data_IF_085159827988
#
_entry.id   IF_085159827988
#
_cell.length_a   1.000
_cell.length_b   1.000
_cell.length_c   1.000
_cell.angle_alpha   90.00
_cell.angle_beta   90.00
_cell.angle_gamma   90.00
#
_symmetry.space_group_name_H-M   'P 1'
#
loop_
_entity.id
_entity.type
_entity.pdbx_description
1 polymer ?
#
# COMPACT_ATOMS: atom_id res chain seq x y z
N UNK A 1 -18.93 8.22 -3.29
CA UNK A 1 -18.94 7.43 -2.16
C UNK A 1 -21.02 7.53 -2.17
N UNK A 2 -21.76 6.97 -2.88
CA UNK A 2 -22.78 7.17 -2.18
C UNK A 2 -23.24 7.74 -1.09
N UNK A 3 -24.49 7.83 -1.04
CA UNK A 3 -24.94 8.76 0.69
C UNK A 3 -26.14 8.07 0.48
N UNK A 4 -26.59 7.84 1.76
CA UNK A 4 -27.94 7.23 2.17
C UNK A 4 -28.84 8.13 3.73
N UNK A 5 -29.59 7.76 3.10
CA UNK A 5 -30.54 8.46 4.61
C UNK A 5 -31.50 7.54 5.51
N UNK A 6 -31.95 6.40 5.05
CA UNK A 6 -32.50 5.18 5.17
C UNK A 6 -31.44 4.69 6.26
N UNK A 7 -30.45 4.14 6.33
CA UNK A 7 -29.45 3.71 7.22
C UNK A 7 -28.06 3.87 7.18
N UNK A 8 -27.20 3.75 8.08
CA UNK A 8 -25.86 3.86 7.76
C UNK A 8 -25.14 3.32 7.27
N UNK A 9 -23.93 3.61 6.27
CA UNK A 9 -23.51 2.36 5.30
C UNK A 9 -21.97 2.29 5.90
N UNK A 10 -21.96 1.30 5.98
CA UNK A 10 -20.39 0.37 6.59
C UNK A 10 -19.23 0.26 5.43
N UNK A 11 -18.13 0.44 6.03
CA UNK A 11 -16.89 0.00 5.30
C UNK A 11 -15.58 0.01 6.48
N UNK A 12 -14.84 -0.14 5.99
CA UNK A 12 -13.33 -0.58 6.56
C UNK A 12 -12.06 0.40 5.88
N UNK A 13 -11.27 0.10 6.71
CA UNK A 13 -9.90 0.90 6.50
C UNK A 13 -9.53 0.56 5.13
N UNK A 14 -9.61 -0.50 4.36
CA UNK A 14 -8.30 -1.15 3.37
C UNK A 14 -8.50 -2.96 3.66
N UNK A 15 -6.75 -2.87 3.79
CA UNK A 15 -6.11 -4.21 4.09
C UNK A 15 -6.45 -5.45 4.42
N UNK A 16 -6.86 -6.74 4.16
CA UNK A 16 -7.11 -7.59 5.00
C UNK A 16 -6.41 -9.10 4.85
N UNK A 17 -6.49 -9.79 5.39
CA UNK A 17 -5.62 -11.40 5.80
C UNK A 17 -5.66 -11.87 4.38
N UNK A 18 -4.10 -11.99 3.57
CA UNK A 18 -4.30 -12.71 2.84
C UNK A 18 -3.70 -14.35 2.44
N UNK A 19 -4.41 -14.91 1.73
CA UNK A 19 -4.24 -16.43 1.37
C UNK A 19 -2.98 -16.79 1.76
N UNK A 20 -2.47 -17.85 2.38
CA UNK A 20 -1.16 -18.61 2.65
C UNK A 20 -0.12 -18.77 1.32
N UNK A 21 -1.36 -19.05 0.16
CA UNK A 21 -0.71 -19.14 -1.51
C UNK A 21 -0.33 -17.86 -1.71
N UNK A 22 -1.26 -17.29 -1.51
CA UNK A 22 -0.84 -15.60 -2.23
C UNK A 22 0.26 -14.97 -1.32
N UNK A 23 0.35 -15.01 -0.06
CA UNK A 23 1.22 -14.90 1.03
C UNK A 23 2.85 -15.37 0.38
N UNK A 24 2.92 -16.53 -0.32
CA UNK A 24 4.49 -17.01 -0.66
C UNK A 24 4.78 -16.40 -2.28
N UNK A 25 3.34 -16.10 -3.06
CA UNK A 25 3.86 -15.41 -4.45
C UNK A 25 4.59 -13.86 -3.88
N UNK A 26 3.68 -13.31 -3.08
CA UNK A 26 4.12 -12.02 -2.81
C UNK A 26 5.53 -11.80 -2.63
N UNK A 27 5.70 -12.85 -1.15
CA UNK A 27 7.15 -12.96 -0.44
C UNK A 27 8.53 -12.84 -1.51
N UNK A 28 8.00 -14.10 -2.12
CA UNK A 28 9.14 -14.62 -3.93
C UNK A 28 9.26 -13.27 -4.30
N UNK A 29 8.09 -12.70 -5.13
CA UNK A 29 7.84 -11.74 -5.86
C UNK A 29 9.21 -10.51 -4.87
N UNK A 30 8.79 -10.17 -3.60
CA UNK A 30 9.53 -8.78 -2.59
C UNK A 30 11.15 -9.28 -2.62
N UNK A 31 11.36 -11.07 -2.20
CA UNK A 31 12.61 -11.16 -2.56
C UNK A 31 13.44 -11.23 -3.99
N UNK A 32 12.96 -10.86 -5.42
CA UNK A 32 13.11 -11.29 -6.51
C UNK A 32 13.75 -12.35 -6.84
N UNK A 33 12.78 -13.63 -6.12
CA UNK A 33 12.93 -15.26 -6.38
C UNK A 33 12.36 -15.28 -7.43
N UNK A 34 12.38 -16.32 -8.51
CA UNK A 34 11.19 -16.68 -9.41
C UNK A 34 9.94 -17.41 -8.97
N UNK A 35 9.16 -17.23 -9.31
CA UNK A 35 7.43 -17.42 -9.14
C UNK A 35 6.81 -17.79 -10.36
N UNK A 36 5.69 -18.43 -10.66
CA UNK A 36 4.73 -18.08 -11.53
C UNK A 36 4.25 -17.13 -11.56
N UNK A 37 4.23 -16.28 -12.49
CA UNK A 37 3.31 -15.21 -12.92
C UNK A 37 1.91 -15.55 -13.16
N UNK A 38 1.74 -16.62 -14.05
CA UNK A 38 0.49 -16.60 -13.88
C UNK A 38 -0.73 -17.60 -13.23
N UNK A 39 -0.21 -17.98 -12.47
CA UNK A 39 -0.17 -19.28 -10.50
C UNK A 39 -0.78 -17.72 -9.68
N UNK A 40 -0.02 -17.07 -9.90
CA UNK A 40 0.41 -15.58 -8.95
C UNK A 40 -0.76 -14.32 -9.40
N UNK A 41 -1.10 -14.20 -10.86
CA UNK A 41 -2.64 -13.47 -10.79
C UNK A 41 -3.45 -14.60 -11.14
N UNK A 42 -3.74 -15.78 -10.69
CA UNK A 42 -4.50 -16.06 -11.11
C UNK A 42 -5.49 -16.44 -8.86
N UNK A 43 -4.27 -16.57 -8.11
CA UNK A 43 -4.41 -16.65 -7.16
C UNK A 43 -4.89 -15.17 -6.24
N UNK A 44 -4.13 -13.95 -6.98
CA UNK A 44 -4.64 -12.63 -6.54
C UNK A 44 -6.15 -12.44 -6.92
N UNK A 45 -6.21 -13.01 -8.24
CA UNK A 45 -7.94 -12.69 -8.44
C UNK A 45 -9.13 -13.43 -7.68
N UNK A 46 -8.46 -14.63 -7.58
CA UNK A 46 -9.25 -15.51 -6.55
C UNK A 46 -9.53 -15.06 -5.09
N UNK A 47 -7.92 -14.31 -4.80
CA UNK A 47 -8.01 -14.15 -2.97
C UNK A 47 -9.01 -12.44 -3.48
N UNK A 48 -8.79 -11.91 -3.94
CA UNK A 48 -9.72 -11.00 -4.30
C UNK A 48 -11.72 -10.82 -4.34
N UNK A 49 -11.94 -11.83 -5.43
CA UNK A 49 -13.13 -12.19 -5.11
C UNK A 49 -13.58 -13.05 -3.47
N UNK A 50 -12.97 -13.45 -3.11
CA UNK A 50 -13.22 -14.18 -2.09
C UNK A 50 -13.26 -13.40 -1.13
N UNK A 51 -12.22 -12.50 -0.64
CA UNK A 51 -12.61 -10.86 0.35
C UNK A 51 -13.72 -10.01 0.00
N UNK A 52 -14.17 -10.13 -1.15
CA UNK A 52 -15.23 -9.10 -1.52
C UNK A 52 -16.81 -10.04 -1.64
N UNK A 53 -16.18 -11.50 -1.10
CA UNK A 53 -17.71 -12.36 -0.89
C UNK A 53 -17.76 -12.24 0.76
N UNK A 54 -16.72 -12.13 1.61
CA UNK A 54 -16.54 -12.18 2.66
C UNK A 54 -17.57 -11.37 3.22
N UNK A 55 -16.99 -9.65 2.83
CA UNK A 55 -17.21 -8.41 2.97
C UNK A 55 -18.89 -8.06 3.02
N UNK A 56 -19.42 -8.62 1.40
CA UNK A 56 -20.80 -8.94 1.46
C UNK A 56 -21.61 -9.53 2.48
N UNK A 57 -21.04 -10.92 2.79
CA UNK A 57 -21.71 -11.70 3.59
C UNK A 57 -21.84 -11.38 5.09
N UNK A 58 -20.34 -10.50 5.50
CA UNK A 58 -20.59 -9.44 7.11
C UNK A 58 -21.17 -8.13 6.70
N UNK A 59 -22.05 -7.93 5.48
CA UNK A 59 -22.49 -6.58 5.27
C UNK A 59 -21.97 -5.65 5.58
N UNK A 60 -20.87 -5.55 4.84
CA UNK A 60 -20.15 -4.06 4.23
C UNK A 60 -20.48 -3.91 3.07
N UNK A 61 -20.84 -2.55 2.86
CA UNK A 61 -21.71 -1.96 2.11
C UNK A 61 -20.64 -1.41 0.73
N UNK A 62 -19.34 -0.91 1.20
CA UNK A 62 -18.66 0.04 0.32
C UNK A 62 -17.30 -0.84 0.51
N UNK A 63 -17.01 -2.10 -0.22
CA UNK A 63 -15.96 -2.78 -0.29
C UNK A 63 -14.69 -2.73 -0.55
N UNK A 64 -13.80 -2.90 -0.36
CA UNK A 64 -12.29 -3.24 -1.20
C UNK A 64 -11.55 -4.20 -1.80
N UNK A 65 -10.96 -4.10 -2.53
CA UNK A 65 -10.14 -5.38 -2.77
C UNK A 65 -9.22 -6.04 -1.64
N UNK A 66 -9.39 -5.46 -0.80
CA UNK A 66 -8.35 -5.97 0.72
C UNK A 66 -7.07 -6.32 0.35
N UNK A 67 -6.55 -5.11 -1.00
CA UNK A 67 -5.03 -5.50 -0.73
C UNK A 67 -4.66 -6.49 -1.34
N UNK A 68 -4.99 -7.34 -1.69
CA UNK A 68 -4.65 -8.96 -2.05
C UNK A 68 -3.19 -8.78 -2.83
N UNK A 69 -3.04 -8.05 -3.42
CA UNK A 69 -1.85 -7.60 -5.05
C UNK A 69 -0.24 -7.26 -4.10
N UNK A 70 -0.62 -6.47 -2.83
CA UNK A 70 0.19 -6.26 -2.44
C UNK A 70 0.68 -6.67 -1.04
N UNK A 71 2.28 -6.93 -0.49
CA UNK A 71 2.46 -7.11 0.55
C UNK A 71 2.74 -6.03 1.65
N UNK A 72 3.32 -5.31 1.18
CA UNK A 72 3.19 -3.89 2.12
C UNK A 72 2.52 -2.52 1.58
N UNK A 73 2.45 -1.82 1.70
CA UNK A 73 2.35 -0.22 1.93
C UNK A 73 3.74 0.65 0.91
N UNK A 74 4.61 0.04 1.66
CA UNK A 74 6.19 0.44 1.18
C UNK A 74 6.63 -0.59 -0.16
N UNK A 75 6.29 -1.98 -0.14
CA UNK A 75 6.90 -2.27 -1.62
C UNK A 75 6.15 -1.98 -3.23
N UNK A 76 4.70 -1.71 -2.50
CA UNK A 76 4.01 -1.38 -4.04
C UNK A 76 4.94 0.44 -4.13
N UNK A 77 5.00 1.19 -3.57
CA UNK A 77 6.35 2.78 -4.30
C UNK A 77 7.51 2.01 -5.66
N UNK A 78 7.76 0.77 -4.92
CA UNK A 78 9.00 0.79 -5.24
C UNK A 78 8.57 0.26 -6.96
N UNK A 79 7.27 0.01 -6.97
CA UNK A 79 6.58 -1.15 -8.38
C UNK A 79 5.69 0.03 -9.17
N UNK A 80 5.59 1.22 -9.09
CA UNK A 80 4.76 1.90 -9.36
C UNK A 80 5.08 3.14 -9.88
N UNK A 81 6.42 3.78 -9.05
CA UNK A 81 7.29 5.20 -9.57
C UNK A 81 8.67 4.37 -9.65
N UNK A 82 8.69 5.54 -10.56
CA UNK A 82 9.93 5.61 -11.09
C UNK A 82 11.17 6.70 -10.34
N UNK A 83 12.11 7.01 -10.65
CA UNK A 83 13.24 8.18 -10.23
C UNK A 83 13.77 7.85 -8.84
N UNK A 84 13.77 6.47 -8.21
CA UNK A 84 13.97 5.67 -6.69
C UNK A 84 15.25 4.94 -7.03
N UNK A 85 16.10 4.89 -6.33
CA UNK A 85 17.26 4.04 -6.58
C UNK A 85 17.77 3.80 -4.88
N UNK A 86 17.83 2.07 -4.26
CA UNK A 86 19.03 2.07 -3.64
C UNK A 86 19.96 2.74 -3.00
N UNK A 87 20.04 3.05 -1.79
CA UNK A 87 20.84 3.96 -1.19
C UNK A 87 22.15 2.83 -0.37
N UNK A 88 23.21 2.97 -0.59
CA UNK A 88 24.03 2.49 0.71
C UNK A 88 24.29 2.80 1.71
N UNK A 89 24.28 3.75 2.28
CA UNK A 89 23.97 4.58 3.58
C UNK A 89 23.06 3.93 4.33
N UNK A 90 22.99 2.96 4.95
CA UNK A 90 22.21 2.63 6.20
C UNK A 90 21.66 3.51 7.00
N UNK A 91 20.32 4.36 6.50
CA UNK A 91 18.94 5.01 7.18
C UNK A 91 18.73 4.26 8.41
N UNK A 92 18.53 5.52 9.30
CA UNK A 92 17.55 5.11 10.40
C UNK A 92 16.36 4.54 10.28
N UNK A 93 16.09 3.14 11.44
CA UNK A 93 14.90 2.37 11.02
C UNK A 93 13.69 2.97 11.61
N UNK A 94 13.54 3.85 11.42
CA UNK A 94 12.33 4.71 11.85
C UNK A 94 12.01 3.80 12.94
N UNK A 95 11.43 2.96 12.88
CA UNK A 95 10.97 2.13 13.87
C UNK A 95 11.94 1.70 15.65
N UNK A 96 13.33 1.28 15.25
CA UNK A 96 14.09 1.05 16.08
C UNK A 96 14.29 1.59 17.43
N UNK A 97 14.03 3.53 17.19
CA UNK A 97 14.01 3.99 18.25
C UNK A 97 12.99 4.92 18.45
N UNK A 98 11.66 4.24 17.86
CA UNK A 98 10.05 5.07 17.97
C UNK A 98 9.68 4.82 19.36
N UNK A 99 8.93 5.78 19.84
CA UNK A 99 8.16 5.55 20.87
C UNK A 99 7.78 4.88 21.67
N UNK A 100 7.00 3.49 20.13
CA UNK A 100 6.32 2.19 20.20
C UNK A 100 8.02 1.12 20.53
N UNK A 101 8.64 1.40 19.92
CA UNK A 101 9.50 0.34 20.79
C UNK A 101 10.44 0.45 21.68
N UNK A 102 10.49 1.44 22.30
CA UNK A 102 10.80 2.14 23.64
C UNK A 102 9.93 1.49 24.08
N UNK A 103 8.63 1.92 24.32
CA UNK A 103 8.09 1.53 25.08
C UNK A 103 6.90 0.10 25.48
N UNK A 104 7.12 -0.70 24.19
CA UNK A 104 7.10 -2.44 23.98
C UNK A 104 7.70 -2.85 23.36
N UNK A 105 9.02 -3.24 23.93
CA UNK A 105 10.04 -3.92 23.48
C UNK A 105 9.61 -5.28 23.24
N UNK A 106 9.24 -6.13 24.45
CA UNK A 106 8.98 -7.27 23.77
C UNK A 106 8.28 -7.81 22.83
N UNK A 107 7.18 -6.82 22.59
CA UNK A 107 6.38 -7.07 21.55
C UNK A 107 7.56 -6.70 20.25
N UNK A 108 8.06 -6.01 20.33
CA UNK A 108 8.90 -6.06 18.58
C UNK A 108 10.01 -6.18 18.55
N UNK A 109 10.35 -6.96 19.19
CA UNK A 109 11.44 -7.68 19.61
C UNK A 109 11.23 -9.45 18.99
N UNK A 110 9.87 -9.24 19.77
CA UNK A 110 9.39 -11.07 18.98
C UNK A 110 8.22 -10.88 17.91
N UNK A 111 7.79 -9.58 17.06
CA UNK A 111 7.63 -9.03 16.10
C UNK A 111 8.95 -9.63 14.78
N UNK A 112 10.07 -8.62 15.19
CA UNK A 112 11.28 -9.24 14.29
C UNK A 112 11.28 -10.48 14.38
N UNK A 113 11.92 -11.03 15.11
CA UNK A 113 11.73 -12.95 14.96
C UNK A 113 10.88 -13.35 14.41
N UNK A 114 9.76 -13.40 14.71
CA UNK A 114 8.62 -13.75 13.45
C UNK A 114 8.60 -13.74 12.36
N UNK A 115 9.34 -12.57 12.04
CA UNK A 115 9.27 -12.31 10.28
C UNK A 115 10.45 -12.33 9.65
N UNK A 116 11.33 -12.49 10.70
CA UNK A 116 12.80 -13.13 9.99
C UNK A 116 13.17 -14.32 9.54
N UNK A 117 13.81 -13.96 8.12
CA UNK A 117 14.08 -14.88 7.31
C UNK A 117 12.95 -14.68 5.85
N UNK A 118 11.48 -14.36 6.74
CA UNK A 118 10.25 -14.98 5.98
C UNK A 118 10.16 -13.19 4.91
N UNK A 119 10.48 -12.07 5.13
CA UNK A 119 10.46 -10.69 4.65
C UNK A 119 11.62 -10.83 4.21
N UNK A 120 11.67 -10.14 2.46
CA UNK A 120 13.37 -9.21 2.14
C UNK A 120 13.23 -7.95 3.60
N UNK A 121 14.87 -7.62 3.51
CA UNK A 121 15.18 -6.70 4.26
C UNK A 121 15.05 -5.27 3.64
N UNK A 122 14.37 -4.87 4.05
CA UNK A 122 13.86 -3.93 3.49
C UNK A 122 15.24 -2.77 2.93
N UNK A 123 15.08 -2.54 1.77
CA UNK A 123 16.05 -1.87 0.98
C UNK A 123 15.46 -0.21 0.74
N UNK A 124 16.37 0.73 0.92
CA UNK A 124 16.08 2.21 1.42
C UNK A 124 16.30 2.53 -0.12
N UNK A 125 14.84 3.22 -0.44
CA UNK A 125 15.36 4.04 -1.75
C UNK A 125 15.42 5.37 -1.05
N UNK A 126 16.19 5.92 -2.02
CA UNK A 126 15.82 7.12 -2.21
C UNK A 126 16.05 7.75 -3.74
N UNK A 127 14.99 9.03 -3.62
CA UNK A 127 14.58 10.04 -5.31
C UNK A 127 16.01 10.76 -5.39
N UNK A 128 16.65 9.50 -6.66
CA UNK A 128 17.87 10.11 -7.14
C UNK A 128 17.79 10.41 -8.62
N UNK A 129 16.63 10.24 -9.45
CA UNK A 129 15.96 10.95 -10.96
C UNK A 129 14.71 11.41 -10.40
N UNK A 130 14.05 11.78 -11.61
CA UNK A 130 12.45 12.58 -11.31
C UNK A 130 11.20 11.59 -11.67
N UNK A 131 10.56 11.47 -10.51
CA UNK A 131 9.79 11.30 -9.97
C UNK A 131 8.68 10.78 -11.59
N UNK A 132 8.28 9.34 -11.72
CA UNK A 132 7.04 9.48 -12.84
C UNK A 132 6.13 8.09 -12.58
N UNK A 133 5.31 7.92 -12.59
CA UNK A 133 4.49 6.97 -12.85
C UNK A 133 4.37 6.13 -13.81
N UNK A 134 4.74 4.59 -13.63
CA UNK A 134 4.98 3.32 -14.55
C UNK A 134 4.15 2.33 -13.87
N UNK A 135 3.31 2.47 -12.70
CA UNK A 135 2.46 1.49 -12.18
C UNK A 135 1.27 1.22 -12.80
N UNK A 136 0.65 1.17 -14.34
CA UNK A 136 -0.63 1.13 -14.96
C UNK A 136 -1.22 -0.02 -14.80
N UNK A 137 -0.19 -0.95 -15.26
CA UNK A 137 -0.54 -2.12 -15.84
C UNK A 137 -0.84 -3.09 -14.78
N UNK A 138 -0.30 -2.69 -13.24
CA UNK A 138 -0.42 -3.37 -12.15
C UNK A 138 -1.79 -2.81 -11.56
N UNK A 139 -2.44 -1.41 -11.28
CA UNK A 139 -3.20 -0.75 -11.23
C UNK A 139 -4.33 -1.20 -12.07
N UNK A 140 -4.24 -1.40 -13.52
CA UNK A 140 -5.39 -1.70 -14.07
C UNK A 140 -5.84 -3.17 -14.08
N UNK A 141 -4.97 -4.11 -13.70
CA UNK A 141 -5.01 -5.59 -12.90
C UNK A 141 -6.03 -5.75 -11.89
N UNK A 142 -5.79 -4.79 -10.77
CA UNK A 142 -6.26 -4.73 -9.24
C UNK A 142 -7.66 -4.13 -9.85
N UNK A 143 -8.16 -2.58 -10.24
CA UNK A 143 -9.08 -2.36 -10.35
C UNK A 143 -10.37 -3.45 -11.40
N UNK A 144 -9.68 -4.29 -12.81
CA UNK A 144 -10.13 -5.28 -13.31
C UNK A 144 -11.27 -6.58 -12.13
N UNK A 145 -10.16 -6.53 -11.41
CA UNK A 145 -10.30 -7.58 -10.48
C UNK A 145 -11.18 -7.32 -9.62
N UNK A 146 -11.06 -6.17 -8.57
CA UNK A 146 -12.01 -5.65 -7.68
C UNK A 146 -13.62 -5.15 -8.63
N UNK A 147 -13.62 -5.22 -10.02
CA UNK A 147 -14.75 -4.87 -10.63
C UNK A 147 -15.59 -5.99 -11.29
N UNK A 148 -14.51 -7.10 -11.61
CA UNK A 148 -15.03 -8.19 -11.51
C UNK A 148 -15.86 -9.18 -10.31
N UNK A 149 -15.35 -8.84 -9.11
CA UNK A 149 -15.96 -9.33 -8.27
C UNK A 149 -16.82 -8.40 -7.56
N UNK A 150 -17.13 -7.01 -7.76
CA UNK A 150 -18.08 -6.33 -7.46
C UNK A 150 -19.44 -6.68 -8.41
N UNK A 151 -19.02 -7.28 -9.67
CA UNK A 151 -20.31 -7.41 -10.51
C UNK A 151 -20.94 -9.04 -9.80
N UNK A 152 -19.97 -9.87 -9.91
CA UNK A 152 -20.48 -10.71 -9.49
C UNK A 152 -21.05 -11.15 -8.27
N UNK A 153 -20.71 -10.40 -7.04
CA UNK A 153 -21.55 -10.37 -5.59
C UNK A 153 -22.31 -9.46 -5.82
N UNK A 154 -23.01 -8.64 -6.78
CA UNK A 154 -23.83 -7.54 -6.72
C UNK A 154 -23.20 -6.45 -5.97
N UNK A 155 -22.17 -5.82 -5.97
CA UNK A 155 -21.77 -5.05 -5.13
C UNK A 155 -21.75 -3.51 -6.27
N UNK A 156 -22.47 -2.84 -5.18
CA UNK A 156 -22.97 -1.61 -5.95
C UNK A 156 -21.58 -0.41 -5.66
N UNK A 157 -20.80 -0.28 -4.87
CA UNK A 157 -19.73 0.86 -4.34
C UNK A 157 -18.98 0.30 -3.96
N UNK A 158 -17.36 0.24 -4.32
CA UNK A 158 -16.00 -0.02 -3.79
C UNK A 158 -15.30 1.27 -3.89
N UNK A 159 -14.27 0.94 -3.36
CA UNK A 159 -13.05 2.33 -2.56
C UNK A 159 -11.53 1.08 -3.30
N UNK A 160 -10.40 1.93 -3.48
CA UNK A 160 -9.36 1.49 -3.08
C UNK A 160 -8.46 2.38 -2.83
N UNK A 161 -7.38 1.97 -2.11
CA UNK A 161 -6.71 2.70 -1.07
C UNK A 161 -5.37 2.91 -2.38
N UNK A 162 -4.55 3.85 -2.38
CA UNK A 162 -3.75 4.75 -2.39
C UNK A 162 -2.38 5.78 -1.28
N UNK A 163 -1.56 5.33 -1.30
CA UNK A 163 -1.01 6.39 -0.33
C UNK A 163 -0.90 7.70 -0.77
N UNK A 164 -0.45 8.92 0.24
CA UNK A 164 -0.39 10.02 0.35
C UNK A 164 1.16 10.39 -0.70
N UNK A 165 1.04 11.64 -1.58
CA UNK A 165 2.34 12.24 -1.60
C UNK A 165 3.13 12.33 -0.67
N UNK A 166 2.88 12.94 0.58
CA UNK A 166 3.55 13.14 1.83
C UNK A 166 3.85 11.67 2.46
N UNK A 167 3.50 10.77 2.74
CA UNK A 167 4.46 9.64 3.37
C UNK A 167 5.31 8.45 2.35
N UNK A 168 5.08 9.08 0.69
CA UNK A 168 6.32 8.98 -0.08
C UNK A 168 7.62 9.84 0.35
N UNK A 169 6.93 11.11 0.34
CA UNK A 169 8.01 11.72 0.74
C UNK A 169 8.66 11.40 1.83
N UNK A 170 7.95 11.42 3.01
CA UNK A 170 8.80 11.36 4.04
C UNK A 170 9.18 9.61 4.52
N UNK A 171 8.96 8.79 3.47
CA UNK A 171 9.79 7.49 3.35
C UNK A 171 11.16 7.41 2.49
N UNK A 172 10.68 8.47 1.15
CA UNK A 172 11.94 8.20 0.23
C UNK A 172 12.66 9.50 0.24
N UNK A 173 13.92 9.71 0.76
CA UNK A 173 14.93 10.79 0.94
C UNK A 173 14.96 11.46 -0.19
N UNK A 174 14.93 13.57 -0.68
CA UNK A 174 15.34 13.30 -1.45
C UNK A 174 16.49 13.74 -2.08
N UNK A 175 17.36 13.44 -3.29
CA UNK A 175 18.61 13.34 -3.43
C UNK A 175 19.08 14.05 -5.19
N UNK A 176 17.76 14.06 -5.60
CA UNK A 176 17.65 14.74 -7.08
C UNK A 176 17.11 16.31 -7.37
N UNK A 177 16.06 16.74 -6.44
CA UNK A 177 15.09 18.25 -6.47
C UNK A 177 15.99 19.04 -5.84
N UNK A 178 15.55 20.63 -6.23
CA UNK A 178 16.56 21.25 -5.44
C UNK A 178 16.03 21.55 -4.10
N UNK A 179 14.98 21.35 -3.63
CA UNK A 179 13.57 21.54 -2.38
C UNK A 179 13.24 20.68 -2.56
N UNK A 180 12.43 20.10 -0.82
CA UNK A 180 11.39 19.43 -0.69
C UNK A 180 9.82 20.01 -1.36
N UNK A 181 9.04 20.85 -1.46
CA UNK A 181 8.29 21.34 -2.26
C UNK A 181 8.46 20.75 -3.69
N UNK A 182 9.73 21.02 -4.29
CA UNK A 182 9.36 20.50 -5.68
C UNK A 182 9.10 19.17 -5.74
N UNK A 183 9.77 18.13 -4.71
CA UNK A 183 10.02 17.36 -4.76
C UNK A 183 8.66 16.43 -4.74
N UNK A 184 7.67 17.03 -3.09
CA UNK A 184 6.54 16.68 -2.90
C UNK A 184 5.47 17.17 -4.56
N UNK A 185 5.40 18.12 -4.57
CA UNK A 185 5.02 18.25 -6.11
C UNK A 185 4.96 16.98 -7.30
N UNK A 186 6.40 17.16 -7.23
CA UNK A 186 7.17 16.03 -8.66
C UNK A 186 5.89 14.35 -7.66
N UNK A 187 6.48 14.22 -7.28
CA UNK A 187 5.50 12.98 -6.67
C UNK A 187 3.89 12.76 -6.65
N UNK A 188 3.48 14.30 -6.20
CA UNK A 188 1.78 14.37 -6.60
C UNK A 188 2.05 14.63 -8.15
N UNK A 189 2.32 14.88 -8.67
CA UNK A 189 2.06 15.28 -10.41
C UNK A 189 1.95 13.19 -10.74
N UNK A 190 3.21 12.87 -10.31
CA UNK A 190 3.51 11.43 -11.07
C UNK A 190 2.05 10.21 -10.39
N UNK A 191 1.77 10.43 -8.77
CA UNK A 191 0.48 9.87 -8.49
C UNK A 191 -0.77 10.27 -8.62
N UNK A 192 -0.88 11.29 -9.35
CA UNK A 192 -2.21 11.93 -9.83
C UNK A 192 -2.68 10.61 -11.01
N UNK A 193 -1.80 10.55 -11.52
CA UNK A 193 -2.26 9.35 -12.66
C UNK A 193 -3.03 7.64 -12.09
N UNK A 194 -2.33 7.99 -11.00
CA UNK A 194 -3.37 6.77 -10.24
C UNK A 194 -4.52 7.20 -10.08
N UNK A 195 -4.42 8.26 -8.91
CA UNK A 195 -5.69 8.96 -8.29
C UNK A 195 -6.64 8.76 -9.38
N UNK A 196 -6.19 9.40 -10.56
CA UNK A 196 -7.43 9.91 -11.77
C UNK A 196 -7.47 8.13 -12.15
N UNK A 197 -6.82 6.76 -12.59
CA UNK A 197 -7.11 6.14 -12.92
C UNK A 197 -8.53 5.34 -12.14
N UNK A 198 -8.12 5.26 -10.91
CA UNK A 198 -9.36 5.00 -9.52
C UNK A 198 -10.19 5.62 -9.76
N UNK A 199 -10.38 6.89 -9.82
CA UNK A 199 -11.71 8.08 -10.19
C UNK A 199 -12.53 7.25 -11.04
N UNK A 200 -11.53 7.58 -12.41
CA UNK A 200 -12.31 7.32 -13.97
C UNK A 200 -12.86 5.70 -14.42
N UNK A 201 -12.05 4.86 -13.25
CA UNK A 201 -12.89 3.29 -13.22
C UNK A 201 -14.09 3.07 -12.80
N UNK A 202 -14.73 4.31 -12.13
CA UNK A 202 -15.58 4.79 -11.06
C UNK A 202 -15.51 4.28 -9.55
N UNK A 203 -14.71 4.04 -9.10
CA UNK A 203 -14.28 3.53 -7.61
C UNK A 203 -14.53 4.86 -6.86
N UNK A 204 -14.10 4.63 -5.90
CA UNK A 204 -13.90 5.60 -4.28
C UNK A 204 -12.37 5.30 -4.29
N UNK A 205 -11.90 6.63 -4.43
CA UNK A 205 -10.42 6.84 -4.06
C UNK A 205 -9.95 7.38 -2.47
N UNK A 206 -9.48 6.18 -1.64
CA UNK A 206 -9.17 6.46 -0.36
C UNK A 206 -7.98 6.65 -0.31
N UNK A 207 -7.21 7.77 0.07
CA UNK A 207 -5.86 8.54 0.04
C UNK A 207 -5.32 8.09 1.77
N UNK A 208 -4.60 7.33 1.80
CA UNK A 208 -4.46 6.81 3.06
C UNK A 208 -2.63 7.50 3.42
N UNK A 209 -2.87 8.33 4.44
CA UNK A 209 -1.91 9.37 5.17
C UNK A 209 -1.34 9.29 6.38
N UNK A 210 -0.78 8.52 7.01
CA UNK A 210 -0.39 7.90 7.87
C UNK A 210 1.19 9.32 8.97
N UNK A 211 1.70 9.51 7.41
CA UNK A 211 2.75 10.80 8.11
C UNK A 211 2.53 11.04 9.21
N UNK A 212 1.47 11.76 9.69
CA UNK A 212 1.39 12.78 10.70
C UNK A 212 1.43 11.52 12.03
N UNK A 213 1.45 10.96 12.36
CA UNK A 213 1.30 9.85 13.14
C UNK A 213 3.29 9.00 13.06
N UNK A 214 3.46 8.44 12.17
CA UNK A 214 4.49 8.21 12.11
C UNK A 214 5.74 9.02 12.06
N UNK A 215 5.51 10.38 12.28
CA UNK A 215 6.44 11.48 12.08
C UNK A 215 6.72 11.75 13.71
N UNK A 216 5.67 11.84 14.64
CA UNK A 216 5.79 11.83 16.02
C UNK A 216 6.58 10.59 16.96
N UNK A 217 5.58 9.53 15.98
CA UNK A 217 5.67 8.14 16.76
C UNK A 217 7.37 7.52 16.43
N UNK A 218 7.95 8.46 15.27
CA UNK A 218 9.77 8.35 14.76
C UNK A 218 10.68 8.56 15.70
N UNK A 219 10.12 10.11 16.06
CA UNK A 219 10.89 11.10 16.49
C UNK A 219 10.66 11.42 18.21
N UNK A 220 10.85 10.14 18.92
CA UNK A 220 10.57 10.48 20.31
C UNK A 220 10.21 12.11 21.53
N UNK A 221 11.56 12.60 21.00
CA UNK A 221 12.28 14.21 21.74
C UNK A 221 11.00 14.56 20.65
N UNK A 222 10.33 14.92 20.00
CA UNK A 222 9.58 15.97 19.70
C UNK A 222 8.40 16.00 20.12
N UNK A 223 7.57 17.24 20.75
CA UNK A 223 6.10 17.62 21.31
C UNK A 223 5.55 17.49 20.12
N UNK A 224 3.99 16.71 20.35
CA UNK A 224 3.01 17.60 19.58
C UNK A 224 2.51 18.76 20.05
#
# INVERSE_FOLDING_TARGET
MKRSTDRILTTHVGSLARPPKQLEFLFAKERGEPYDREAFEASTRQAVDDIVAKQVDAGIDIVCDGEQSKSSFLTYIAERLEGFSPREEEGEDLWVDSRETLAFPEYYEAQRKSREGLVAKPVKLACTGPVRYVGHEILQRDIDNLKAAMERHGVEEAFMTAVSPSDVEGQQPNAFYESDEEYLFAIADAMREEYKAIIDAGLVLQIDDPRLLTYYISRPDLSV
#
